data_IF_754092696193
#
_entry.id   IF_754092696193
#
_cell.length_a   1.000
_cell.length_b   1.000
_cell.length_c   1.000
_cell.angle_alpha   90.00
_cell.angle_beta   90.00
_cell.angle_gamma   90.00
#
_symmetry.space_group_name_H-M   'P 1'
#
loop_
_entity.id
_entity.type
_entity.pdbx_description
1 polymer ?
#
# COMPACT_ATOMS: atom_id res chain seq x y z
N UNK A 1 2.01 0.73 15.62
CA UNK A 1 2.72 -0.54 15.36
C UNK A 1 2.24 -1.98 15.16
N UNK A 2 0.88 -2.48 16.53
CA UNK A 2 0.66 -3.28 16.63
C UNK A 2 -0.52 -3.72 15.11
N UNK A 3 -1.08 -2.61 14.70
CA UNK A 3 -1.73 -2.35 13.75
C UNK A 3 -1.20 -2.90 12.91
N UNK A 4 -0.03 -2.57 12.27
CA UNK A 4 0.75 -3.01 11.12
C UNK A 4 1.14 -4.60 11.10
N UNK A 5 1.43 -5.38 12.18
CA UNK A 5 1.79 -6.46 12.31
C UNK A 5 0.10 -7.24 11.80
N UNK A 6 -0.78 -7.18 12.85
CA UNK A 6 -2.14 -7.44 12.65
C UNK A 6 -2.82 -7.46 10.85
N UNK A 7 -2.30 -5.92 9.99
CA UNK A 7 -2.89 -5.94 9.20
C UNK A 7 -2.21 -6.42 8.50
N UNK A 8 -1.22 -6.49 8.12
CA UNK A 8 0.34 -7.21 7.61
C UNK A 8 -0.27 -9.00 7.22
N UNK A 9 0.07 -9.67 8.33
CA UNK A 9 -0.52 -10.98 8.99
C UNK A 9 -1.77 -11.15 7.96
N UNK A 10 -3.22 -10.49 8.11
CA UNK A 10 -4.11 -10.93 7.63
C UNK A 10 -4.41 -10.44 6.48
N UNK A 11 -3.70 -8.93 6.13
CA UNK A 11 -3.91 -8.95 4.51
C UNK A 11 -2.57 -10.36 3.56
N UNK A 12 -1.80 -10.75 4.17
CA UNK A 12 -1.10 -11.34 3.55
C UNK A 12 -1.85 -13.25 3.71
N UNK A 13 -3.27 -13.43 4.69
CA UNK A 13 -3.57 -14.30 5.02
C UNK A 13 -4.14 -14.52 3.79
N UNK A 14 -5.10 -13.28 3.48
CA UNK A 14 -6.25 -13.05 2.28
C UNK A 14 -5.40 -13.31 0.80
N UNK A 15 -4.13 -13.03 0.20
CA UNK A 15 -4.19 -12.82 -0.46
C UNK A 15 -3.12 -14.07 -0.91
N UNK A 16 -2.39 -14.45 0.02
CA UNK A 16 -1.66 -15.75 -0.22
C UNK A 16 -2.60 -16.94 -0.08
N UNK A 17 -3.46 -16.97 1.08
CA UNK A 17 -4.10 -18.35 1.47
C UNK A 17 -5.24 -18.53 0.95
N UNK A 18 -6.23 -17.34 0.57
CA UNK A 18 -7.48 -17.46 -0.05
C UNK A 18 -7.16 -17.29 -1.51
N UNK A 19 -7.09 -16.11 -2.19
CA UNK A 19 -6.36 -15.56 -3.29
C UNK A 19 -5.04 -16.25 -4.09
N UNK A 20 -4.47 -16.93 -3.19
CA UNK A 20 -3.23 -17.73 -3.66
C UNK A 20 -2.24 -16.55 -5.00
N UNK A 21 -2.58 -15.02 -4.52
CA UNK A 21 -1.84 -14.53 -5.69
C UNK A 21 -0.66 -14.26 -5.05
N UNK A 22 -0.13 -14.25 -4.27
CA UNK A 22 1.14 -13.78 -3.60
C UNK A 22 2.35 -15.73 -3.50
N UNK A 23 3.34 -15.76 -4.19
CA UNK A 23 4.19 -16.58 -3.70
C UNK A 23 5.15 -16.53 -2.83
N UNK A 24 5.83 -17.27 -2.55
CA UNK A 24 7.23 -17.16 -1.63
C UNK A 24 6.98 -17.78 0.07
N UNK A 25 7.55 -16.98 0.67
CA UNK A 25 7.51 -17.56 2.32
C UNK A 25 6.51 -16.35 2.93
N UNK A 26 5.29 -16.85 3.52
CA UNK A 26 3.93 -16.17 4.51
C UNK A 26 4.62 -14.89 5.13
N UNK A 27 5.56 -15.02 5.86
CA UNK A 27 6.43 -15.03 6.77
C UNK A 27 6.83 -13.06 6.04
N UNK A 28 7.63 -13.78 5.27
CA UNK A 28 8.14 -12.49 4.54
C UNK A 28 7.50 -11.63 3.68
N UNK A 29 6.05 -12.20 2.98
CA UNK A 29 5.14 -11.72 2.45
C UNK A 29 4.06 -10.51 3.59
N UNK A 30 4.03 -11.39 4.71
CA UNK A 30 2.88 -10.32 5.63
C UNK A 30 4.31 -9.34 6.45
N UNK A 31 5.58 -9.89 6.94
CA UNK A 31 6.84 -8.50 6.86
C UNK A 31 6.73 -7.29 5.64
N UNK A 32 6.77 -7.44 4.55
CA UNK A 32 6.68 -6.48 3.47
C UNK A 32 5.58 -6.21 3.58
N UNK A 33 4.37 -6.29 3.57
CA UNK A 33 3.16 -5.68 3.39
C UNK A 33 3.06 -4.72 5.00
N UNK A 34 3.07 -5.89 6.41
CA UNK A 34 3.10 -4.61 7.37
C UNK A 34 3.49 -3.55 7.30
N UNK A 35 5.04 -3.90 6.78
CA UNK A 35 6.40 -2.65 6.76
C UNK A 35 5.93 -1.56 5.86
N UNK A 36 5.21 -2.08 4.75
CA UNK A 36 3.99 -0.63 3.77
C UNK A 36 3.51 -0.15 4.56
N UNK A 37 2.12 -0.41 5.47
CA UNK A 37 1.18 -0.25 5.85
C UNK A 37 1.99 0.83 6.88
N UNK A 38 2.51 0.22 7.74
CA UNK A 38 3.51 1.45 8.90
C UNK A 38 4.07 2.33 8.61
N UNK A 39 4.97 2.39 7.42
CA UNK A 39 5.24 3.72 6.36
C UNK A 39 4.55 4.49 5.85
N UNK A 40 3.43 3.96 5.37
CA UNK A 40 2.21 4.86 5.17
C UNK A 40 2.04 5.82 6.30
N UNK A 41 1.37 5.24 7.20
CA UNK A 41 0.99 6.12 8.76
C UNK A 41 1.64 6.88 9.18
N UNK A 42 3.21 6.25 9.18
CA UNK A 42 3.92 7.28 9.51
C UNK A 42 4.41 8.52 8.68
N UNK A 43 4.32 8.78 7.24
CA UNK A 43 3.90 9.59 6.61
C UNK A 43 3.04 10.56 7.58
N UNK A 44 1.80 10.22 7.48
CA UNK A 44 1.01 11.08 7.92
C UNK A 44 1.06 11.55 9.38
N UNK A 45 1.61 10.59 10.37
CA UNK A 45 1.73 10.97 11.96
C UNK A 45 2.82 11.76 11.58
N UNK A 46 3.77 11.34 10.76
CA UNK A 46 5.28 12.44 11.04
C UNK A 46 4.54 13.72 10.36
N UNK A 47 3.93 14.04 9.33
CA UNK A 47 3.21 15.35 8.84
C UNK A 47 2.50 15.87 9.34
N UNK A 48 1.49 14.98 10.38
CA UNK A 48 0.90 15.70 11.40
C UNK A 48 1.59 16.38 12.54
N UNK A 49 2.66 15.61 13.24
CA UNK A 49 3.34 16.02 14.09
C UNK A 49 3.69 17.92 13.60
N UNK A 50 4.70 17.51 11.87
CA UNK A 50 5.29 18.86 11.58
C UNK A 50 4.30 19.83 11.90
N UNK A 51 3.25 19.78 11.09
CA UNK A 51 2.11 20.70 10.65
C UNK A 51 0.89 21.05 11.20
N UNK A 52 0.61 20.02 12.53
CA UNK A 52 -0.35 20.29 13.02
C UNK A 52 -1.58 19.62 12.12
N UNK A 53 -2.85 19.63 12.00
CA UNK A 53 -3.86 18.99 11.38
C UNK A 53 -3.78 18.70 9.49
N UNK A 54 -3.15 20.20 9.37
CA UNK A 54 -3.05 20.16 7.72
C UNK A 54 -2.45 18.71 7.38
N UNK A 55 -1.76 18.49 8.18
CA UNK A 55 -0.72 17.21 8.17
C UNK A 55 -1.47 16.31 7.70
N UNK A 56 -2.37 15.49 8.24
CA UNK A 56 -2.82 14.37 7.84
C UNK A 56 -4.09 14.58 6.60
N UNK A 57 -4.68 15.51 6.46
CA UNK A 57 -5.11 16.16 4.82
C UNK A 57 -4.25 15.84 4.09
N UNK A 58 -2.57 16.40 3.79
CA UNK A 58 -1.93 16.25 3.11
C UNK A 58 -1.36 14.82 3.13
N UNK A 59 -1.03 14.00 3.71
CA UNK A 59 -0.39 12.94 4.40
C UNK A 59 -1.49 11.53 3.56
N UNK A 60 -2.21 12.02 3.63
CA UNK A 60 -3.76 11.29 2.99
C UNK A 60 -4.12 11.49 1.44
N UNK A 61 -3.94 12.82 1.00
CA UNK A 61 -3.56 13.19 -0.11
C UNK A 61 -2.99 12.58 -0.97
N UNK A 62 -1.60 12.55 -0.56
CA UNK A 62 -0.25 11.95 -1.18
C UNK A 62 -0.42 10.39 -1.02
N UNK A 63 -0.53 9.50 0.23
CA UNK A 63 -0.80 8.11 0.15
C UNK A 63 -2.03 7.46 -0.35
N UNK A 64 -3.34 8.73 -0.72
CA UNK A 64 -4.52 8.01 -1.34
C UNK A 64 -3.91 8.53 -2.97
N UNK A 65 -3.61 9.44 -3.72
CA UNK A 65 -3.55 9.48 -4.89
C UNK A 65 -2.47 8.92 -5.89
N UNK A 66 -1.32 8.89 -5.15
CA UNK A 66 -0.10 8.76 -5.51
C UNK A 66 0.07 7.05 -4.92
N UNK A 67 0.05 6.44 -4.06
CA UNK A 67 0.54 5.15 -3.66
C UNK A 67 -0.71 4.43 -3.72
N UNK A 68 -1.81 4.52 -4.54
CA UNK A 68 -2.92 3.74 -4.41
C UNK A 68 -2.66 3.20 -6.00
N UNK A 69 -2.91 1.73 -6.16
CA UNK A 69 -2.95 1.48 -7.72
C UNK A 69 -4.15 1.95 -8.15
N UNK A 70 -5.38 1.94 -7.55
CA UNK A 70 -6.49 2.23 -8.22
C UNK A 70 -6.57 4.25 -9.01
N UNK A 71 -5.57 4.71 -8.66
CA UNK A 71 -5.50 5.91 -8.77
C UNK A 71 -4.44 5.74 -10.78
N UNK A 72 -4.16 4.73 -10.80
CA UNK A 72 -4.01 4.42 -11.97
C UNK A 72 -4.36 3.86 -13.26
N UNK A 73 -5.72 3.73 -12.57
CA UNK A 73 -6.81 2.83 -13.61
C UNK A 73 -7.49 3.48 -15.14
N UNK A 74 -7.23 5.16 -14.77
CA UNK A 74 -7.54 6.11 -15.95
C UNK A 74 -6.09 6.21 -16.99
N UNK A 75 -5.32 5.85 -16.48
CA UNK A 75 -3.74 6.30 -17.28
C UNK A 75 -4.37 5.48 -18.88
N UNK A 76 -4.02 6.61 -20.15
CA UNK A 76 -3.83 5.75 -21.53
C UNK A 76 -3.65 4.35 -21.36
N UNK A 77 -4.11 3.64 -22.20
CA UNK A 77 -3.53 2.02 -23.00
C UNK A 77 -2.26 2.21 -23.51
N UNK A 78 -1.49 3.61 -24.08
CA UNK A 78 -0.45 4.23 -24.46
C UNK A 78 0.63 4.10 -23.66
N UNK A 79 0.39 3.95 -22.39
CA UNK A 79 1.87 3.86 -21.36
C UNK A 79 1.77 2.45 -20.78
N UNK A 80 1.22 1.37 -21.70
CA UNK A 80 1.25 0.11 -21.19
C UNK A 80 2.08 -0.42 -22.46
N UNK A 81 3.51 -0.76 -22.67
CA UNK A 81 4.88 -1.09 -23.42
C UNK A 81 3.68 -1.98 -23.96
N UNK A 82 3.95 -1.62 -26.13
CA UNK A 82 3.52 -2.47 -26.53
C UNK A 82 4.14 -3.60 -27.02
N UNK A 83 3.77 -5.04 -25.88
CA UNK A 83 4.06 -6.45 -25.61
C UNK A 83 3.13 -7.05 -25.02
N UNK A 84 1.93 -6.87 -24.66
CA UNK A 84 0.86 -7.14 -23.87
C UNK A 84 -0.36 -7.31 -24.36
N UNK A 85 -0.83 -7.56 -25.04
CA UNK A 85 -2.28 -7.63 -25.70
C UNK A 85 -2.06 -8.96 -26.47
N UNK A 86 -2.32 -10.20 -25.52
CA UNK A 86 -2.61 -11.24 -25.43
C UNK A 86 -3.01 -11.99 -23.99
#
# INVERSE_FOLDING_TARGET
MAYGVIAGAGLAGILQGWFHTLQGSFWTNAGAIGLGIVATAAIIVGLNALIGRAGIAVGAVITLFVGNPLSSLTQPKEFFLVHGAV
#
